data_IF_635186730633
#
_entry.id   IF_635186730633
#
_cell.length_a   1.000
_cell.length_b   1.000
_cell.length_c   1.000
_cell.angle_alpha   90.00
_cell.angle_beta   90.00
_cell.angle_gamma   90.00
#
_symmetry.space_group_name_H-M   'P 1'
#
loop_
_entity.id
_entity.type
_entity.pdbx_description
1 polymer ?
#
# COMPACT_ATOMS: atom_id res chain seq x y z
N UNK A 1 -7.59 -2.11 -4.67
CA UNK A 1 -6.58 -2.20 -3.29
C UNK A 1 -7.78 -1.21 -2.99
N UNK A 2 -7.94 -1.62 -0.98
CA UNK A 2 -9.09 -0.15 -0.65
C UNK A 2 -8.99 -0.69 1.02
N UNK A 3 -9.45 0.27 1.75
CA UNK A 3 -9.11 0.39 2.84
C UNK A 3 -9.11 -1.14 4.20
N UNK A 4 -8.52 -1.72 4.53
CA UNK A 4 -8.59 -2.53 5.38
C UNK A 4 -7.78 -3.72 4.63
N UNK A 5 -7.47 -3.65 3.32
CA UNK A 5 -6.67 -4.73 2.78
C UNK A 5 -5.33 -4.76 3.70
N UNK A 6 -5.02 -6.58 3.88
CA UNK A 6 -3.50 -6.58 3.74
C UNK A 6 -2.47 -6.48 2.83
N UNK A 7 -1.68 -5.81 2.75
CA UNK A 7 -0.15 -5.48 1.82
C UNK A 7 0.82 -6.03 2.07
N UNK A 8 1.60 -6.30 1.37
CA UNK A 8 3.07 -6.47 1.66
C UNK A 8 4.14 -5.73 0.42
N UNK A 9 5.16 -5.72 0.61
CA UNK A 9 6.27 -4.92 -0.13
C UNK A 9 6.38 -5.46 -1.58
N UNK A 10 6.15 -5.44 -2.72
CA UNK A 10 6.65 -5.96 -4.30
C UNK A 10 8.55 -5.86 -3.93
N UNK A 11 8.36 -7.42 -4.33
CA UNK A 11 10.39 -6.98 -4.97
C UNK A 11 10.58 -6.81 -6.07
N UNK A 12 11.69 -6.13 -6.37
CA UNK A 12 12.30 -5.98 -7.89
C UNK A 12 11.51 -7.08 -8.65
N UNK A 13 11.91 -8.63 -7.85
CA UNK A 13 11.29 -9.43 -8.95
C UNK A 13 9.63 -9.85 -9.10
N UNK A 14 9.31 -8.57 -8.21
CA UNK A 14 7.70 -9.43 -8.43
C UNK A 14 7.07 -10.10 -8.03
N UNK A 15 7.75 -10.87 -6.85
CA UNK A 15 7.12 -11.46 -5.55
C UNK A 15 7.28 -10.90 -4.83
N UNK A 16 5.98 -11.66 -3.98
CA UNK A 16 5.77 -10.69 -2.29
C UNK A 16 6.83 -10.72 -1.59
N UNK A 17 7.07 -9.78 -0.98
CA UNK A 17 8.00 -9.64 0.61
C UNK A 17 6.87 -9.46 1.64
N UNK A 18 6.80 -11.20 2.25
CA UNK A 18 6.18 -10.77 3.31
C UNK A 18 7.16 -10.60 4.86
N UNK A 19 8.37 -10.43 4.60
CA UNK A 19 8.88 -9.56 6.10
C UNK A 19 8.05 -8.32 6.69
N UNK A 20 7.57 -7.64 6.15
CA UNK A 20 6.65 -6.70 6.66
C UNK A 20 5.49 -6.44 6.26
N UNK A 21 4.48 -7.49 6.72
CA UNK A 21 2.50 -6.78 6.19
C UNK A 21 2.48 -5.93 7.07
N UNK A 22 1.43 -5.19 6.15
CA UNK A 22 0.84 -3.85 6.03
C UNK A 22 -0.93 -4.14 6.20
N UNK A 23 -1.64 -3.03 6.67
CA UNK A 23 -2.85 -2.97 6.85
C UNK A 23 -3.47 -1.72 5.60
N UNK A 24 -3.87 -1.00 4.99
CA UNK A 24 -4.00 -0.05 4.45
C UNK A 24 -5.46 0.91 5.05
N UNK A 25 -5.01 1.70 5.54
CA UNK A 25 -5.41 2.89 6.53
C UNK A 25 -6.79 4.02 5.91
N UNK A 26 -5.89 4.32 4.56
CA UNK A 26 -6.90 5.57 3.63
C UNK A 26 -5.84 5.64 2.28
N UNK A 27 -6.54 5.89 1.22
CA UNK A 27 -6.13 6.42 0.14
C UNK A 27 -6.44 7.93 0.25
N UNK A 28 -5.50 8.18 -0.68
CA UNK A 28 -5.59 9.59 -1.18
C UNK A 28 -5.11 9.96 -2.55
N UNK A 29 -6.04 10.58 -3.11
CA UNK A 29 -5.61 10.98 -4.57
C UNK A 29 -5.40 12.91 -4.89
N UNK A 30 -4.30 12.66 -6.35
CA UNK A 30 -3.71 13.93 -5.81
C UNK A 30 -3.89 14.30 -7.54
N UNK A 31 -4.88 15.30 -7.68
CA UNK A 31 -5.13 15.67 -8.72
C UNK A 31 -4.68 16.48 -9.15
N UNK A 32 -3.56 17.16 -8.77
CA UNK A 32 -2.84 18.23 -9.83
C UNK A 32 -2.08 18.13 -10.43
N UNK A 33 -1.67 18.76 -11.61
CA UNK A 33 -1.33 18.42 -12.86
C UNK A 33 0.34 18.20 -12.67
N UNK A 34 0.97 18.58 -11.81
CA UNK A 34 2.42 17.90 -11.20
C UNK A 34 2.83 17.18 -10.65
N UNK A 35 1.56 16.69 -9.83
CA UNK A 35 1.97 15.08 -9.21
C UNK A 35 2.16 13.83 -9.97
N UNK A 36 3.08 13.56 -9.59
CA UNK A 36 3.83 12.46 -10.36
C UNK A 36 3.37 11.06 -9.51
N UNK A 37 2.60 11.32 -8.83
CA UNK A 37 1.54 10.09 -8.38
C UNK A 37 0.14 10.35 -8.55
N UNK A 38 -0.86 9.98 -8.99
CA UNK A 38 -2.42 10.01 -8.69
C UNK A 38 -2.90 9.76 -7.54
N UNK A 39 -2.41 8.35 -6.89
CA UNK A 39 -2.66 8.17 -5.57
C UNK A 39 -1.66 7.61 -4.80
N UNK A 40 -2.08 7.62 -3.60
CA UNK A 40 -1.04 7.08 -2.28
C UNK A 40 -1.68 6.55 -1.43
N UNK A 41 -1.15 5.98 -0.84
CA UNK A 41 -1.86 5.03 -0.03
C UNK A 41 -1.29 4.70 1.31
N UNK A 42 -2.13 5.14 2.75
CA UNK A 42 -1.31 4.96 3.96
C UNK A 42 -1.78 3.75 4.85
N UNK A 43 -0.49 2.75 4.51
CA UNK A 43 -0.12 2.05 5.35
C UNK A 43 0.21 1.78 7.00
N UNK A 44 -0.05 1.13 7.30
CA UNK A 44 0.31 0.46 8.93
C UNK A 44 0.85 -0.76 8.92
N UNK A 45 2.41 -0.84 8.51
CA UNK A 45 3.37 -1.61 8.63
C UNK A 45 3.25 -2.43 9.91
N UNK A 46 3.73 -3.65 10.58
CA UNK A 46 3.74 -4.54 11.39
C UNK A 46 5.40 -3.86 11.75
N UNK A 47 5.71 -3.87 11.11
CA UNK A 47 7.40 -3.64 12.00
C UNK A 47 8.09 -1.88 11.33
N UNK A 48 7.35 -1.63 10.40
CA UNK A 48 8.66 -0.02 10.26
C UNK A 48 7.20 0.97 11.20
N UNK A 49 6.01 0.43 10.79
CA UNK A 49 5.30 1.63 11.72
C UNK A 49 4.40 2.04 10.14
N UNK A 50 3.99 2.92 10.58
CA UNK A 50 2.76 4.36 9.53
C UNK A 50 3.59 4.85 8.48
N UNK A 51 3.21 4.61 7.20
CA UNK A 51 3.82 4.83 6.02
C UNK A 51 2.88 5.31 4.89
N UNK A 52 3.24 6.36 4.23
CA UNK A 52 2.54 6.39 3.05
C UNK A 52 3.39 5.94 1.41
N UNK A 53 2.67 5.44 0.78
CA UNK A 53 3.26 4.23 -0.02
C UNK A 53 2.75 4.39 -1.62
N UNK A 54 3.08 4.36 -2.32
CA UNK A 54 2.97 4.45 -3.79
C UNK A 54 1.89 2.71 -3.95
N UNK A 55 0.85 2.56 -4.66
CA UNK A 55 0.18 1.40 -4.66
C UNK A 55 1.16 0.36 -5.53
N UNK A 56 1.44 0.77 -6.55
CA UNK A 56 2.65 -0.03 -7.59
C UNK A 56 3.89 -0.61 -6.66
N UNK A 57 4.29 -0.32 -5.20
CA UNK A 57 5.20 -1.17 -4.67
C UNK A 57 4.70 -2.16 -3.92
N UNK A 58 2.91 -2.36 -3.98
CA UNK A 58 2.45 -2.98 -2.75
C UNK A 58 1.65 -3.78 -3.67
N UNK A 59 1.42 -5.36 -2.91
CA UNK A 59 0.48 -6.38 -3.29
C UNK A 59 -0.47 -6.05 -2.50
N UNK A 60 -1.48 -6.64 -2.87
CA UNK A 60 -2.86 -6.97 -1.95
C UNK A 60 -2.78 -8.39 -1.85
N UNK A 61 -2.41 -9.11 -0.27
CA UNK A 61 -2.31 -10.25 0.01
C UNK A 61 -3.50 -10.78 0.74
N UNK A 62 -4.91 -10.08 1.30
CA UNK A 62 -6.03 -10.81 1.57
C UNK A 62 -6.34 -9.41 1.63
N UNK A 63 -7.64 -9.04 0.76
CA UNK A 63 -8.70 -7.78 0.35
C UNK A 63 -9.42 -8.01 1.75
N UNK A 64 -9.99 -7.28 1.96
CA UNK A 64 -10.87 -6.94 3.48
C UNK A 64 -11.74 -7.50 2.83
N UNK A 65 -12.89 -8.00 3.71
CA UNK A 65 -14.19 -8.77 3.55
C UNK A 65 -15.02 -8.46 4.13
N UNK A 66 -16.03 -7.48 4.22
CA UNK A 66 -16.48 -7.09 5.89
C UNK A 66 -18.16 -8.83 5.73
#
# INVERSE_FOLDING_TARGET
MGIGDLVCWKRISGLPDYYDIGIVLSLETNDTPYAIYNLMVEVYFMRIGHLWCVPDYLEVISPYSP
#
